data_IF_019812024560
#
_entry.id   IF_019812024560
#
_cell.length_a   1.000
_cell.length_b   1.000
_cell.length_c   1.000
_cell.angle_alpha   90.00
_cell.angle_beta   90.00
_cell.angle_gamma   90.00
#
_symmetry.space_group_name_H-M   'P 1'
#
loop_
_entity.id
_entity.type
_entity.pdbx_description
1 polymer ?
#
# COMPACT_ATOMS: atom_id res chain seq x y z
N UNK A 1 -42.75 48.23 2.30
CA UNK A 1 -41.37 48.71 2.69
C UNK A 1 -40.74 46.85 3.14
N UNK A 2 -41.06 45.89 3.04
CA UNK A 2 -40.88 44.50 3.68
C UNK A 2 -40.19 43.77 2.74
N UNK A 3 -40.89 44.56 1.01
CA UNK A 3 -39.52 44.01 -0.26
C UNK A 3 -38.26 43.88 -0.52
N UNK A 4 -38.12 45.13 -0.25
CA UNK A 4 -36.56 45.55 -0.29
C UNK A 4 -35.97 44.96 1.04
N UNK A 5 -36.14 44.90 2.17
CA UNK A 5 -35.28 44.30 2.88
C UNK A 5 -34.62 42.58 2.80
N UNK A 6 -35.88 41.68 1.85
CA UNK A 6 -35.83 40.60 1.22
C UNK A 6 -34.68 40.54 0.56
N UNK A 7 -34.91 41.56 -0.40
CA UNK A 7 -34.20 41.63 -1.62
C UNK A 7 -32.49 42.28 -1.53
N UNK A 8 -32.54 42.95 -0.34
CA UNK A 8 -30.93 43.23 0.29
C UNK A 8 -30.65 41.95 0.85
N UNK A 9 -31.09 41.22 1.73
CA UNK A 9 -31.10 40.19 2.32
C UNK A 9 -30.37 38.90 1.16
N UNK A 10 -31.11 38.62 0.28
CA UNK A 10 -30.80 37.55 -0.96
C UNK A 10 -29.28 38.58 -1.45
N UNK A 11 -29.33 39.81 -1.85
CA UNK A 11 -28.09 39.92 -2.66
C UNK A 11 -26.87 40.04 -1.62
N UNK A 12 -26.90 39.86 -0.22
CA UNK A 12 -25.94 39.92 0.58
C UNK A 12 -25.78 38.30 0.72
N UNK A 13 -26.45 37.24 0.86
CA UNK A 13 -26.07 35.95 0.78
C UNK A 13 -25.41 35.53 -0.19
N UNK A 14 -25.75 35.65 -1.17
CA UNK A 14 -25.37 35.64 -2.94
C UNK A 14 -23.32 36.04 -2.95
N UNK A 15 -23.15 37.42 -2.17
CA UNK A 15 -21.85 37.77 -1.96
C UNK A 15 -21.23 36.88 -0.84
N UNK A 16 -22.05 36.85 0.00
CA UNK A 16 -20.94 35.56 0.91
C UNK A 16 -20.80 34.58 0.34
N UNK A 17 -21.52 33.82 -0.58
CA UNK A 17 -21.03 32.68 -1.19
C UNK A 17 -20.27 32.47 -2.34
N UNK A 18 -20.34 33.93 -3.58
CA UNK A 18 -19.50 34.17 -3.79
C UNK A 18 -17.93 34.14 -3.86
N UNK A 19 -17.81 34.87 -2.40
CA UNK A 19 -16.22 34.74 -1.36
C UNK A 19 -16.30 33.36 -1.30
N UNK A 20 -16.73 32.95 -0.13
CA UNK A 20 -16.45 31.15 -0.13
C UNK A 20 -16.14 30.43 -0.94
N UNK A 21 -16.62 30.25 -2.25
CA UNK A 21 -16.21 29.81 -3.49
C UNK A 21 -14.13 30.45 -4.49
N UNK A 22 -14.51 31.40 -3.90
CA UNK A 22 -12.97 32.08 -4.34
C UNK A 22 -12.30 31.04 -3.66
N UNK A 23 -12.53 31.39 -1.51
CA UNK A 23 -11.61 30.89 -1.04
C UNK A 23 -11.41 29.28 -1.15
N UNK A 24 -12.35 28.62 -1.76
CA UNK A 24 -12.24 27.10 -1.96
C UNK A 24 -11.22 26.95 -2.96
N UNK A 25 -11.37 28.11 -4.45
CA UNK A 25 -10.82 27.34 -5.35
C UNK A 25 -8.96 27.97 -5.23
N UNK A 26 -8.64 28.85 -4.22
CA UNK A 26 -6.98 29.17 -3.96
C UNK A 26 -6.76 28.40 -3.10
N UNK A 27 -7.66 27.82 -2.32
CA UNK A 27 -6.91 26.79 -0.94
C UNK A 27 -6.85 25.56 -1.50
N UNK A 28 -7.75 25.02 -2.44
CA UNK A 28 -7.67 23.75 -3.01
C UNK A 28 -6.33 23.05 -3.69
N UNK A 29 -5.30 22.02 -3.16
CA UNK A 29 -4.09 22.15 -3.71
C UNK A 29 -4.53 21.23 -5.27
N UNK A 30 -4.28 21.50 -6.15
CA UNK A 30 -4.03 20.67 -7.07
C UNK A 30 -2.98 19.40 -6.77
N UNK A 31 -3.15 19.12 -6.50
CA UNK A 31 -2.23 17.59 -6.21
C UNK A 31 -1.50 17.20 -7.52
N UNK A 32 -0.55 16.78 -8.28
CA UNK A 32 -0.73 16.15 -9.34
C UNK A 32 -0.54 14.80 -8.96
N UNK A 33 -1.39 14.03 -9.78
CA UNK A 33 -2.09 12.55 -9.84
C UNK A 33 -0.61 11.94 -10.29
N UNK A 34 0.41 12.15 -9.44
CA UNK A 34 1.11 11.43 -9.61
C UNK A 34 1.06 9.72 -9.10
N UNK A 35 0.70 9.25 -10.33
CA UNK A 35 0.82 7.83 -10.17
C UNK A 35 1.60 7.27 -10.44
N UNK A 36 2.53 6.86 -9.09
CA UNK A 36 3.48 6.12 -9.55
C UNK A 36 3.66 4.64 -9.76
N UNK A 37 3.24 4.78 -11.61
CA UNK A 37 3.38 3.41 -12.33
C UNK A 37 4.48 2.51 -12.11
N UNK A 38 4.77 2.20 -10.92
CA UNK A 38 5.73 0.79 -10.72
C UNK A 38 4.69 -0.14 -11.95
N UNK A 39 5.48 -0.56 -13.08
CA UNK A 39 4.60 -1.54 -13.78
C UNK A 39 5.67 -3.02 -13.09
N UNK A 40 4.79 -3.55 -11.79
CA UNK A 40 5.01 -3.83 -10.92
C UNK A 40 4.78 -5.26 -11.88
N UNK A 41 5.72 -5.93 -12.73
CA UNK A 41 5.20 -7.23 -13.22
C UNK A 41 4.70 -8.11 -12.28
N UNK A 42 3.80 -8.53 -12.66
CA UNK A 42 2.95 -9.63 -11.59
C UNK A 42 3.82 -10.47 -11.38
N UNK A 43 4.40 -10.29 -9.99
CA UNK A 43 4.86 -11.84 -9.23
C UNK A 43 4.41 -13.00 -9.20
N UNK A 44 5.25 -13.96 -10.05
CA UNK A 44 4.90 -14.99 -9.92
C UNK A 44 3.97 -16.06 -8.53
N UNK A 45 3.01 -16.27 -8.82
CA UNK A 45 2.28 -16.40 -7.68
C UNK A 45 2.89 -18.11 -7.06
N UNK A 46 3.07 -18.55 -7.76
CA UNK A 46 4.73 -19.90 -7.47
C UNK A 46 6.03 -19.72 -8.11
N UNK A 47 6.39 -20.42 -7.52
CA UNK A 47 8.21 -20.62 -7.74
C UNK A 47 8.76 -19.34 -8.00
N UNK A 48 9.99 -19.31 -8.31
CA UNK A 48 10.77 -18.11 -8.36
C UNK A 48 11.23 -18.12 -10.39
N UNK A 49 11.63 -16.48 -10.41
CA UNK A 49 11.92 -16.16 -11.84
C UNK A 49 13.09 -16.63 -12.19
N UNK A 50 13.53 -17.55 -13.40
CA UNK A 50 14.72 -17.68 -14.06
C UNK A 50 15.43 -16.36 -14.19
N UNK A 51 16.98 -15.85 -13.88
CA UNK A 51 17.07 -14.70 -13.91
C UNK A 51 18.73 -14.72 -14.17
N UNK A 52 19.26 -14.15 -14.83
CA UNK A 52 20.64 -14.10 -14.44
C UNK A 52 21.16 -12.31 -14.38
N UNK A 53 22.34 -12.42 -13.80
CA UNK A 53 22.97 -13.13 -13.30
C UNK A 53 22.21 -13.71 -11.78
N UNK A 54 22.14 -15.02 -11.36
CA UNK A 54 22.20 -15.15 -10.14
C UNK A 54 22.69 -16.24 -9.46
N UNK A 55 22.33 -16.08 -7.91
CA UNK A 55 23.24 -17.30 -6.37
C UNK A 55 22.31 -18.66 -6.24
N UNK A 56 23.34 -18.86 -6.22
CA UNK A 56 22.40 -20.43 -5.14
C UNK A 56 22.33 -19.69 -3.61
N UNK A 57 20.84 -19.98 -3.19
CA UNK A 57 20.99 -19.84 -1.93
C UNK A 57 20.81 -20.63 -1.11
N UNK A 58 22.12 -21.00 -0.21
CA UNK A 58 22.31 -22.12 0.85
C UNK A 58 21.59 -21.80 1.95
N UNK A 59 21.10 -20.86 2.68
CA UNK A 59 20.42 -20.73 3.93
C UNK A 59 19.84 -19.11 3.64
N UNK A 60 18.71 -19.07 4.93
CA UNK A 60 18.29 -18.00 4.96
C UNK A 60 17.80 -17.43 6.26
N UNK A 61 18.29 -16.38 6.94
CA UNK A 61 18.24 -16.26 8.34
C UNK A 61 16.72 -15.25 8.31
N UNK A 62 16.37 -15.03 9.23
CA UNK A 62 15.01 -14.08 9.37
C UNK A 62 15.60 -13.73 10.94
N UNK A 63 15.63 -11.76 11.30
CA UNK A 63 16.04 -11.64 12.40
C UNK A 63 14.94 -10.93 12.96
N UNK A 64 14.95 -10.40 14.23
CA UNK A 64 13.55 -9.65 14.91
C UNK A 64 12.64 -10.39 15.30
N UNK A 65 12.48 -11.87 14.78
CA UNK A 65 10.98 -12.65 14.69
C UNK A 65 10.51 -12.92 15.95
N UNK A 66 11.10 -12.36 17.32
CA UNK A 66 10.88 -12.29 18.28
C UNK A 66 9.38 -11.91 19.27
N UNK A 67 9.15 -10.47 18.12
CA UNK A 67 8.53 -9.62 18.43
C UNK A 67 7.26 -10.43 17.78
N UNK A 68 7.15 -11.78 16.95
CA UNK A 68 6.11 -11.92 16.36
C UNK A 68 5.59 -13.40 16.85
N UNK A 69 3.99 -13.62 16.26
CA UNK A 69 3.35 -14.55 17.10
C UNK A 69 4.25 -16.29 16.62
N UNK A 70 4.26 -16.75 17.43
CA UNK A 70 4.79 -18.16 17.51
C UNK A 70 3.74 -19.23 15.92
N UNK A 71 2.57 -18.98 16.33
CA UNK A 71 1.61 -19.52 14.73
C UNK A 71 2.00 -18.83 13.71
N UNK A 72 2.82 -17.71 12.98
CA UNK A 72 3.21 -17.47 11.67
C UNK A 72 4.55 -17.97 11.25
N UNK A 73 4.94 -18.80 10.72
CA UNK A 73 6.17 -19.37 10.48
C UNK A 73 6.62 -18.60 9.11
N UNK A 74 7.26 -17.63 9.32
CA UNK A 74 7.83 -16.80 8.04
C UNK A 74 9.21 -17.49 8.04
N UNK A 75 9.60 -18.56 8.86
CA UNK A 75 11.12 -19.02 8.30
C UNK A 75 10.92 -19.88 7.80
N UNK A 76 9.62 -20.98 7.85
CA UNK A 76 9.13 -21.95 7.05
C UNK A 76 9.23 -21.79 5.17
N UNK A 77 8.57 -20.00 5.23
CA UNK A 77 8.44 -19.16 3.80
C UNK A 77 9.83 -18.45 3.31
N UNK A 78 10.57 -18.50 4.19
CA UNK A 78 11.86 -17.32 3.79
C UNK A 78 12.83 -19.30 3.15
N UNK A 79 12.70 -20.48 3.68
CA UNK A 79 13.37 -21.55 3.47
C UNK A 79 12.93 -22.20 2.20
N UNK A 80 11.57 -21.92 1.34
CA UNK A 80 11.46 -21.92 0.46
C UNK A 80 12.46 -21.17 -1.10
N UNK A 81 13.07 -20.46 -0.43
CA UNK A 81 14.27 -19.53 -1.39
C UNK A 81 15.74 -20.66 -1.75
N UNK A 82 15.33 -21.70 -0.50
CA UNK A 82 16.71 -22.55 -0.32
C UNK A 82 17.02 -23.34 -1.72
N UNK A 83 17.97 -23.23 -2.37
CA UNK A 83 18.47 -24.55 -3.44
C UNK A 83 17.94 -23.71 -4.56
N UNK A 84 17.56 -22.37 -4.78
CA UNK A 84 16.64 -21.63 -5.93
C UNK A 84 18.20 -21.18 -6.17
N UNK A 85 18.20 -20.58 -7.55
CA UNK A 85 19.51 -19.57 -8.06
C UNK A 85 18.23 -17.89 -8.27
N UNK A 86 18.84 -17.76 -7.13
CA UNK A 86 18.18 -16.26 -6.67
C UNK A 86 19.42 -14.73 -7.57
N UNK A 87 18.48 -13.60 -8.26
CA UNK A 87 18.98 -12.64 -8.28
C UNK A 87 18.25 -11.87 -7.74
N UNK A 88 18.27 -10.09 -8.54
CA UNK A 88 17.52 -9.08 -7.84
C UNK A 88 15.54 -9.36 -7.63
N UNK A 89 15.24 -10.31 -8.90
CA UNK A 89 14.15 -10.26 -8.79
C UNK A 89 13.03 -11.19 -7.67
N UNK A 90 14.10 -12.62 -7.79
CA UNK A 90 14.01 -13.32 -6.68
C UNK A 90 13.83 -13.24 -5.42
N UNK A 91 14.80 -12.29 -5.16
CA UNK A 91 15.11 -11.66 -3.72
C UNK A 91 13.53 -10.75 -3.53
N UNK A 92 13.48 -9.85 -4.44
CA UNK A 92 12.00 -8.83 -4.36
C UNK A 92 10.94 -9.68 -3.86
N UNK A 93 10.89 -10.42 -4.77
CA UNK A 93 9.40 -11.82 -4.23
C UNK A 93 9.22 -12.27 -3.19
N UNK A 94 10.68 -12.92 -2.48
CA UNK A 94 10.54 -13.99 -1.19
C UNK A 94 10.32 -12.67 -0.18
N UNK A 95 10.74 -11.27 -0.53
CA UNK A 95 10.96 -10.48 0.34
C UNK A 95 8.97 -9.76 0.21
N UNK A 96 8.71 -9.31 -1.03
CA UNK A 96 7.41 -9.09 -1.09
C UNK A 96 6.38 -10.23 -0.26
N UNK A 97 6.39 -11.41 -0.40
CA UNK A 97 5.80 -12.59 0.32
C UNK A 97 6.28 -12.64 1.39
N UNK A 98 7.02 -12.59 2.28
CA UNK A 98 7.78 -12.30 3.70
C UNK A 98 6.44 -11.17 4.00
N UNK A 99 6.86 -9.87 3.44
CA UNK A 99 5.93 -8.65 3.99
C UNK A 99 4.19 -9.16 3.97
N UNK A 100 3.70 -9.58 2.56
CA UNK A 100 2.31 -10.45 2.43
C UNK A 100 2.02 -11.20 4.01
N UNK A 101 2.74 -12.23 4.55
CA UNK A 101 2.24 -13.07 5.46
C UNK A 101 2.13 -12.16 6.64
N UNK A 102 2.80 -11.28 6.93
CA UNK A 102 2.46 -10.30 7.95
C UNK A 102 1.32 -9.50 7.45
N UNK A 103 1.17 -9.02 6.77
CA UNK A 103 0.00 -8.01 6.33
C UNK A 103 -1.32 -8.67 6.30
N UNK A 104 -1.39 -10.36 5.44
CA UNK A 104 -2.58 -10.90 5.00
C UNK A 104 -3.18 -11.34 6.35
N UNK A 105 -2.56 -11.24 7.61
CA UNK A 105 -3.16 -12.06 8.80
C UNK A 105 -3.68 -10.75 9.68
N UNK A 106 -4.24 -9.40 8.72
CA UNK A 106 -4.81 -8.32 9.30
C UNK A 106 -6.21 -9.10 9.73
N UNK A 107 -6.96 -8.98 10.61
CA UNK A 107 -8.25 -9.27 11.30
C UNK A 107 -9.22 -10.45 10.73
N UNK A 108 -9.21 -10.76 9.57
CA UNK A 108 -9.70 -12.11 9.55
C UNK A 108 -9.54 -13.39 8.36
N UNK A 109 -8.17 -13.09 7.94
CA UNK A 109 -7.76 -14.40 7.83
C UNK A 109 -6.94 -15.58 8.36
N UNK A 110 -6.91 -15.13 10.01
CA UNK A 110 -5.79 -15.36 11.10
C UNK A 110 -7.52 -15.62 12.03
N UNK A 111 -8.61 -16.04 11.56
CA UNK A 111 -9.88 -16.71 12.39
C UNK A 111 -8.98 -17.91 12.80
N UNK A 112 -8.62 -18.41 13.97
CA UNK A 112 -7.92 -19.70 14.20
C UNK A 112 -9.33 -20.97 13.85
N UNK A 113 -8.41 -21.87 13.40
CA UNK A 113 -9.17 -23.32 13.07
C UNK A 113 -9.02 -23.97 14.20
N UNK A 114 -10.03 -24.03 15.13
CA UNK A 114 -9.95 -25.01 16.05
C UNK A 114 -11.25 -25.82 15.20
#
# INVERSE_FOLDING_TARGET
MAASERVQSAQQFLNQQQRQQALEQQITPVAPDVNLSSVQQPLPEQGFPTETPCFTVSQVVLSGTQALPHWLPLQRQANQAVGHCLGAKGINLLMSRLQNKLVGCSREKCLILI
#
